data_IF_113557330569
#
_entry.id   IF_113557330569
#
_cell.length_a   1.000
_cell.length_b   1.000
_cell.length_c   1.000
_cell.angle_alpha   90.00
_cell.angle_beta   90.00
_cell.angle_gamma   90.00
#
_symmetry.space_group_name_H-M   'P 1'
#
loop_
_entity.id
_entity.type
_entity.pdbx_description
1 polymer ?
#
# COMPACT_ATOMS: atom_id res chain seq x y z
N UNK A 1 2.99 -40.17 30.84
CA UNK A 1 3.91 -39.24 29.43
C UNK A 1 3.88 -38.30 29.28
N UNK A 2 5.50 -37.80 29.70
CA UNK A 2 5.88 -36.45 29.45
C UNK A 2 5.90 -36.01 28.11
N UNK A 3 5.23 -34.94 27.03
CA UNK A 3 5.14 -33.95 26.27
C UNK A 3 6.71 -33.65 26.42
N UNK A 4 7.45 -35.03 25.47
CA UNK A 4 8.49 -34.66 25.22
C UNK A 4 8.98 -33.21 24.46
N UNK A 5 10.16 -32.14 25.18
CA UNK A 5 10.21 -30.87 24.41
C UNK A 5 10.34 -30.69 22.69
N UNK A 6 8.92 -30.76 22.50
CA UNK A 6 9.17 -30.04 20.49
C UNK A 6 10.48 -29.68 20.67
N UNK A 7 11.27 -30.21 19.36
CA UNK A 7 12.75 -29.76 18.95
C UNK A 7 11.96 -27.81 18.50
N UNK A 8 12.89 -26.81 19.77
CA UNK A 8 13.10 -25.77 19.27
C UNK A 8 13.12 -24.91 17.76
N UNK A 9 12.13 -24.92 16.79
CA UNK A 9 12.48 -23.98 16.10
C UNK A 9 13.44 -23.33 15.85
N UNK A 10 14.11 -23.13 14.22
CA UNK A 10 15.17 -22.50 14.33
C UNK A 10 14.82 -20.50 14.57
N UNK A 11 15.46 -19.74 14.85
CA UNK A 11 15.17 -18.45 15.26
C UNK A 11 15.86 -17.49 13.68
N UNK A 12 15.11 -16.47 13.29
CA UNK A 12 15.76 -16.04 12.15
C UNK A 12 17.03 -15.13 12.54
N UNK A 13 16.99 -14.89 13.96
CA UNK A 13 18.63 -14.16 14.60
C UNK A 13 19.62 -15.08 14.15
N UNK A 14 19.35 -16.78 14.55
CA UNK A 14 20.37 -17.26 14.60
C UNK A 14 20.93 -18.43 12.82
N UNK A 15 19.84 -18.77 12.24
CA UNK A 15 19.42 -19.31 11.29
C UNK A 15 17.91 -18.79 10.29
N UNK A 16 18.41 -17.85 9.64
CA UNK A 16 17.57 -17.33 9.17
C UNK A 16 16.84 -18.20 7.68
N UNK A 17 18.06 -19.30 7.10
CA UNK A 17 17.54 -20.12 6.06
C UNK A 17 17.05 -21.53 6.35
N UNK A 18 17.22 -21.63 8.23
CA UNK A 18 16.62 -22.80 8.43
C UNK A 18 15.42 -22.44 9.34
N UNK A 19 14.72 -21.25 9.81
CA UNK A 19 13.57 -20.74 10.12
C UNK A 19 12.65 -20.12 9.21
N UNK A 20 12.94 -20.09 8.00
CA UNK A 20 12.28 -19.82 6.65
C UNK A 20 11.62 -21.35 5.86
N UNK A 21 13.32 -22.29 5.71
CA UNK A 21 12.19 -23.33 5.52
C UNK A 21 11.45 -24.07 6.56
N UNK A 22 11.81 -24.14 7.76
CA UNK A 22 11.02 -24.80 8.95
C UNK A 22 9.35 -24.13 8.74
N UNK A 23 9.21 -22.72 8.39
CA UNK A 23 7.70 -22.39 8.11
C UNK A 23 7.53 -22.83 6.88
N UNK A 24 8.37 -22.91 5.95
CA UNK A 24 7.42 -23.40 4.76
C UNK A 24 7.36 -24.80 4.65
N UNK A 25 7.77 -25.40 5.44
CA UNK A 25 7.23 -27.22 5.28
C UNK A 25 5.90 -26.97 6.54
N UNK A 26 5.82 -26.30 7.54
CA UNK A 26 4.56 -25.91 8.21
C UNK A 26 3.80 -25.83 7.59
N UNK A 27 3.64 -24.74 6.36
CA UNK A 27 3.25 -24.20 5.37
C UNK A 27 2.74 -25.06 4.15
N UNK A 28 3.40 -25.66 3.90
CA UNK A 28 3.32 -26.78 2.86
C UNK A 28 2.00 -28.16 3.39
N UNK A 29 2.14 -28.42 4.71
CA UNK A 29 1.25 -29.33 5.66
C UNK A 29 0.16 -28.16 5.33
N UNK A 30 -0.30 -27.38 5.90
CA UNK A 30 -1.73 -26.73 5.89
C UNK A 30 -2.06 -26.44 4.00
N UNK A 31 -1.27 -26.26 3.48
CA UNK A 31 -1.69 -25.55 2.17
C UNK A 31 -1.62 -26.68 0.78
N UNK A 32 -0.88 -27.99 0.86
CA UNK A 32 -0.02 -29.05 0.45
C UNK A 32 -1.11 -30.62 0.33
N UNK A 33 -1.96 -30.74 1.63
CA UNK A 33 -2.30 -31.55 2.18
C UNK A 33 -3.79 -31.98 1.38
N UNK A 34 -4.42 -30.91 0.80
CA UNK A 34 -5.77 -31.02 0.59
C UNK A 34 -6.86 -31.39 1.74
N UNK A 35 -6.47 -31.12 2.72
CA UNK A 35 -7.59 -30.81 3.89
C UNK A 35 -8.45 -30.58 3.75
N UNK A 36 -9.48 -30.63 3.61
CA UNK A 36 -11.02 -30.48 4.79
C UNK A 36 -10.64 -29.35 5.64
N UNK A 37 -10.18 -28.39 5.85
CA UNK A 37 -9.76 -27.57 6.98
C UNK A 37 -10.89 -27.30 7.38
N UNK A 38 -11.20 -27.95 8.69
CA UNK A 38 -12.91 -28.45 9.77
C UNK A 38 -13.00 -27.12 10.04
N UNK A 39 -14.10 -26.29 9.81
CA UNK A 39 -14.69 -25.18 10.29
C UNK A 39 -14.51 -24.99 11.74
N UNK A 40 -14.91 -26.37 12.71
CA UNK A 40 -14.66 -26.23 14.35
C UNK A 40 -13.30 -26.54 14.62
N UNK A 41 -12.29 -26.31 14.05
CA UNK A 41 -10.78 -25.79 14.25
C UNK A 41 -10.60 -24.25 14.25
N UNK A 42 -11.64 -23.40 13.82
CA UNK A 42 -11.66 -22.19 14.13
C UNK A 42 -11.77 -21.79 15.13
N UNK A 43 -10.39 -21.90 16.31
CA UNK A 43 -10.13 -20.93 17.62
C UNK A 43 -11.22 -19.59 17.21
N UNK A 44 -12.32 -19.28 18.46
CA UNK A 44 -12.81 -17.94 18.18
C UNK A 44 -11.95 -16.95 18.05
N UNK A 45 -12.01 -16.05 16.64
CA UNK A 45 -10.79 -15.12 16.72
C UNK A 45 -11.46 -14.01 17.52
N UNK A 46 -10.30 -13.60 18.61
CA UNK A 46 -10.79 -12.46 19.76
C UNK A 46 -11.33 -11.54 18.89
N UNK A 47 -12.37 -11.13 19.73
CA UNK A 47 -12.70 -10.32 19.23
C UNK A 47 -12.57 -8.61 18.87
N UNK A 48 -11.31 -8.66 19.67
CA UNK A 48 -9.86 -7.35 19.28
C UNK A 48 -9.76 -7.39 18.00
N UNK A 49 -9.72 -8.23 16.90
CA UNK A 49 -10.10 -7.92 15.42
C UNK A 49 -10.99 -7.19 14.81
N UNK A 50 -12.25 -6.71 15.77
CA UNK A 50 -13.23 -5.81 15.30
C UNK A 50 -12.88 -4.22 15.03
N UNK A 51 -12.27 -4.25 15.86
CA UNK A 51 -12.26 -2.28 16.42
C UNK A 51 -10.06 -2.27 15.55
N UNK A 52 -10.00 -3.03 14.80
CA UNK A 52 -8.58 -2.88 14.17
C UNK A 52 -8.79 -2.65 13.01
N UNK A 53 -10.00 -2.50 12.13
CA UNK A 53 -9.84 -2.18 10.77
C UNK A 53 -9.40 -1.13 9.99
N UNK A 54 -9.44 0.43 10.63
CA UNK A 54 -9.40 1.47 10.03
C UNK A 54 -8.04 2.25 9.73
N UNK A 55 -7.56 2.57 10.46
CA UNK A 55 -6.31 3.06 11.00
C UNK A 55 -5.68 2.66 10.83
N UNK A 56 -5.30 1.06 10.63
CA UNK A 56 -4.09 0.19 10.31
C UNK A 56 -4.16 0.96 8.85
N UNK A 57 -5.14 0.63 8.32
CA UNK A 57 -5.82 0.34 6.33
C UNK A 57 -4.77 1.66 5.72
N UNK A 58 -5.46 3.06 6.86
CA UNK A 58 -5.10 4.59 6.32
C UNK A 58 -3.64 4.93 5.98
N UNK A 59 -3.23 3.98 7.62
CA UNK A 59 -1.53 4.22 7.40
C UNK A 59 -0.72 3.27 6.69
N UNK A 60 -1.45 1.79 6.07
CA UNK A 60 -0.88 1.16 5.28
C UNK A 60 -0.93 1.88 3.72
N UNK A 61 -1.66 2.55 3.61
CA UNK A 61 -1.73 3.50 2.48
C UNK A 61 -0.96 4.06 2.22
N UNK A 62 -0.44 5.24 3.14
CA UNK A 62 -0.07 6.08 3.56
C UNK A 62 1.34 5.65 3.47
N UNK A 63 1.57 4.81 3.90
CA UNK A 63 3.16 3.71 3.56
C UNK A 63 3.59 3.53 2.44
N UNK A 64 2.21 2.74 2.01
CA UNK A 64 2.40 2.27 0.25
C UNK A 64 2.82 3.45 -0.41
N UNK A 65 2.17 4.65 -0.31
CA UNK A 65 2.09 5.82 -1.21
C UNK A 65 3.79 6.25 -0.91
N UNK A 66 4.16 6.85 0.01
CA UNK A 66 5.70 7.11 0.56
C UNK A 66 6.69 6.23 -0.25
N UNK A 67 6.25 4.51 -0.24
CA UNK A 67 6.85 3.25 -0.38
C UNK A 67 7.45 3.73 -2.38
N UNK A 68 6.10 3.97 -2.75
CA UNK A 68 6.38 4.10 -4.38
C UNK A 68 7.12 5.50 -4.67
N UNK A 69 6.85 6.43 -3.97
CA UNK A 69 7.46 7.79 -4.20
C UNK A 69 9.33 7.92 -3.57
N UNK A 70 9.50 7.12 -3.32
CA UNK A 70 11.45 6.77 -2.93
C UNK A 70 12.07 6.52 -3.69
N UNK A 71 11.70 5.62 -4.94
CA UNK A 71 12.24 4.28 -5.81
C UNK A 71 12.32 4.61 -7.11
N UNK A 72 11.96 5.82 -7.15
CA UNK A 72 12.23 6.65 -8.79
C UNK A 72 13.27 7.57 -8.86
N UNK A 73 14.60 6.75 -9.70
CA UNK A 73 15.77 7.56 -9.79
C UNK A 73 16.82 7.35 -9.25
N UNK A 74 17.02 6.01 -8.71
CA UNK A 74 17.96 5.86 -7.68
C UNK A 74 18.82 4.47 -8.29
N UNK A 75 20.06 4.95 -8.95
CA UNK A 75 21.25 3.43 -9.61
C UNK A 75 21.53 2.39 -8.34
N UNK A 76 21.47 1.23 -9.14
CA UNK A 76 21.16 0.11 -8.51
C UNK A 76 22.41 -0.08 -8.24
N UNK A 77 22.83 -0.95 -6.72
CA UNK A 77 24.03 -0.78 -5.77
C UNK A 77 24.57 -2.23 -5.61
N UNK A 78 23.83 -3.20 -5.73
CA UNK A 78 24.06 -4.62 -5.34
C UNK A 78 23.99 -5.76 -6.00
N UNK A 79 24.59 -6.81 -5.72
CA UNK A 79 25.32 -8.04 -6.20
C UNK A 79 25.07 -8.98 -5.65
N UNK A 80 24.11 -8.90 -4.83
CA UNK A 80 23.28 -9.81 -3.99
C UNK A 80 22.37 -10.87 -4.90
N UNK A 81 22.44 -12.32 -4.21
CA UNK A 81 21.47 -12.88 -5.02
C UNK A 81 19.74 -12.84 -4.69
N UNK A 82 19.20 -12.82 -5.41
CA UNK A 82 18.09 -12.60 -5.20
C UNK A 82 17.31 -13.10 -4.35
N UNK A 83 17.23 -14.52 -3.43
CA UNK A 83 17.40 -15.44 -2.66
C UNK A 83 17.24 -14.55 -1.15
N UNK A 84 18.62 -13.88 -1.51
CA UNK A 84 19.50 -13.43 0.03
C UNK A 84 18.57 -12.22 0.15
N UNK A 85 18.08 -11.41 -1.13
CA UNK A 85 17.06 -10.17 -1.06
C UNK A 85 15.89 -10.73 -0.52
N UNK A 86 15.29 -11.06 -0.45
CA UNK A 86 13.98 -11.89 -0.23
C UNK A 86 13.76 -12.35 1.42
N UNK A 87 14.97 -13.20 1.32
CA UNK A 87 15.04 -13.66 2.94
C UNK A 87 15.55 -12.04 4.02
N UNK A 88 15.73 -11.33 3.34
CA UNK A 88 16.44 -10.07 4.38
C UNK A 88 15.25 -9.24 3.72
N UNK A 89 14.47 -9.30 2.96
CA UNK A 89 13.38 -8.74 3.32
C UNK A 89 12.03 -9.12 4.29
N UNK A 90 11.92 -10.39 4.28
CA UNK A 90 11.04 -11.34 5.12
C UNK A 90 11.81 -10.90 6.44
N UNK A 91 12.88 -11.00 6.99
CA UNK A 91 13.58 -11.14 8.35
C UNK A 91 13.30 -9.65 9.01
N UNK A 92 13.55 -8.44 8.12
CA UNK A 92 13.08 -6.76 8.20
C UNK A 92 11.82 -6.90 8.53
N UNK A 93 10.77 -7.07 7.82
CA UNK A 93 9.50 -7.19 8.14
C UNK A 93 8.94 -7.47 9.27
N UNK A 94 9.43 -9.40 9.18
CA UNK A 94 8.97 -9.89 10.73
C UNK A 94 9.75 -8.73 12.16
N UNK A 95 10.72 -8.47 12.63
CA UNK A 95 11.23 -7.68 12.81
C UNK A 95 10.38 -6.35 13.15
N UNK A 96 9.95 -5.72 12.33
CA UNK A 96 9.20 -4.46 12.18
C UNK A 96 7.73 -4.39 12.97
N UNK A 97 7.09 -5.62 13.13
CA UNK A 97 6.41 -5.77 13.58
C UNK A 97 5.87 -7.40 14.42
N UNK A 98 5.91 -7.84 15.80
CA UNK A 98 5.94 -8.32 16.51
C UNK A 98 4.42 -9.82 16.29
N UNK A 99 3.16 -9.21 15.33
CA UNK A 99 2.65 -10.07 14.94
C UNK A 99 2.65 -10.57 13.79
N UNK A 100 3.77 -10.06 12.55
CA UNK A 100 3.91 -10.26 11.23
C UNK A 100 4.30 -11.82 10.91
N UNK A 101 5.47 -12.42 12.11
CA UNK A 101 5.77 -14.04 12.19
C UNK A 101 4.49 -15.19 12.13
N UNK A 102 3.86 -14.52 12.87
CA UNK A 102 2.10 -14.93 13.08
C UNK A 102 1.38 -14.86 11.49
N UNK A 103 1.49 -14.00 11.21
CA UNK A 103 0.83 -13.59 9.75
C UNK A 103 1.01 -14.46 8.54
N UNK A 104 2.68 -14.64 8.65
CA UNK A 104 3.17 -15.99 7.80
C UNK A 104 2.61 -16.65 6.90
N UNK A 105 1.58 -17.84 7.74
CA UNK A 105 1.12 -18.80 7.41
C UNK A 105 -0.83 -17.79 7.00
N UNK A 106 -0.93 -17.09 6.79
CA UNK A 106 -1.97 -16.48 5.70
C UNK A 106 -1.13 -15.84 3.96
N UNK A 107 -0.22 -16.25 3.88
CA UNK A 107 0.59 -15.39 2.96
C UNK A 107 1.53 -16.41 2.19
N UNK A 108 1.10 -17.18 1.90
CA UNK A 108 1.96 -18.54 0.68
C UNK A 108 2.20 -17.73 -0.45
N UNK A 109 2.35 -16.56 -0.99
CA UNK A 109 3.01 -15.84 -1.94
C UNK A 109 4.52 -15.97 -1.37
N UNK A 110 4.84 -15.16 -0.13
CA UNK A 110 5.85 -15.12 0.41
C UNK A 110 6.74 -16.19 1.02
N UNK A 111 6.66 -17.59 0.28
CA UNK A 111 7.74 -18.78 -0.06
C UNK A 111 8.56 -18.14 -0.92
N UNK A 112 9.91 -18.86 -0.38
CA UNK A 112 10.83 -18.12 -1.40
C UNK A 112 11.24 -18.82 -3.09
N UNK A 113 10.52 -20.10 -2.91
CA UNK A 113 10.03 -20.79 -4.26
C UNK A 113 9.01 -19.73 -5.29
N UNK A 114 7.78 -19.72 -4.92
CA UNK A 114 6.84 -18.50 -5.57
C UNK A 114 7.55 -17.08 -5.78
N UNK A 115 8.66 -15.93 -4.89
CA UNK A 115 8.87 -15.24 -5.16
C UNK A 115 10.43 -15.33 -5.91
N UNK A 116 11.11 -16.16 -5.96
CA UNK A 116 12.02 -16.61 -7.01
C UNK A 116 11.56 -17.17 -8.18
N UNK A 117 10.27 -17.48 -8.37
CA UNK A 117 10.04 -18.44 -9.52
C UNK A 117 10.57 -17.33 -10.86
N UNK A 118 10.91 -18.02 -11.79
CA UNK A 118 11.66 -17.42 -13.05
C UNK A 118 12.21 -17.14 -12.70
N UNK A 119 13.49 -16.67 -12.36
CA UNK A 119 14.65 -16.00 -11.49
C UNK A 119 14.00 -14.68 -11.11
N UNK A 120 12.79 -14.65 -10.29
CA UNK A 120 11.98 -13.22 -9.73
C UNK A 120 11.09 -12.64 -9.84
N UNK A 121 10.56 -13.35 -11.37
CA UNK A 121 9.73 -13.04 -11.74
C UNK A 121 8.40 -12.55 -10.60
N UNK A 122 8.00 -13.97 -9.87
CA UNK A 122 7.24 -13.79 -8.96
C UNK A 122 7.16 -12.80 -7.79
N UNK A 123 8.08 -12.35 -7.51
CA UNK A 123 8.53 -11.22 -6.86
C UNK A 123 7.78 -10.17 -7.71
N UNK A 124 8.21 -10.26 -8.86
CA UNK A 124 7.60 -8.69 -9.60
C UNK A 124 6.22 -8.90 -10.03
N UNK A 125 5.17 -9.83 -9.72
CA UNK A 125 4.09 -10.34 -10.44
C UNK A 125 3.76 -9.97 -8.68
N UNK A 126 4.01 -10.02 -7.57
CA UNK A 126 3.27 -9.66 -6.41
C UNK A 126 3.83 -8.12 -6.46
N UNK A 127 4.71 -7.30 -6.46
CA UNK A 127 4.62 -6.23 -6.79
C UNK A 127 3.95 -5.95 -7.44
N UNK A 128 3.73 -5.88 -8.55
CA UNK A 128 2.25 -5.41 -9.58
C UNK A 128 0.99 -5.80 -9.07
N UNK A 129 1.23 -6.73 -8.18
CA UNK A 129 -0.82 -6.75 -7.45
C UNK A 129 -0.57 -6.45 -6.11
N UNK A 130 0.67 -5.15 -5.44
CA UNK A 130 0.24 -4.32 -4.49
C UNK A 130 0.35 -3.16 -4.77
N UNK A 131 0.70 -2.25 -5.97
CA UNK A 131 1.00 -1.29 -6.41
C UNK A 131 -0.37 -0.79 -6.87
N UNK A 132 -0.51 0.52 -6.71
CA UNK A 132 -1.51 1.31 -6.62
C UNK A 132 -1.32 2.12 -7.98
N UNK A 133 -3.10 1.59 -8.91
CA UNK A 133 -2.49 2.29 -10.20
C UNK A 133 -2.39 4.26 -9.77
N UNK A 134 -3.67 4.87 -8.56
CA UNK A 134 -3.39 5.80 -8.87
C UNK A 134 -2.76 5.77 -7.36
N UNK A 135 -1.72 6.52 -6.95
CA UNK A 135 -1.15 7.18 -5.78
C UNK A 135 -1.47 8.16 -5.31
N UNK A 136 -2.62 8.83 -5.72
CA UNK A 136 -3.12 9.92 -5.08
C UNK A 136 -4.63 9.47 -4.70
N UNK A 137 -5.51 8.49 -4.93
CA UNK A 137 -6.52 7.84 -4.85
C UNK A 137 -6.15 7.05 -3.67
N UNK A 138 -6.09 7.59 -2.50
CA UNK A 138 -6.56 5.60 -1.26
C UNK A 138 -7.22 4.73 -2.17
N UNK A 139 -7.70 3.60 -2.15
CA UNK A 139 -8.67 2.72 -2.34
C UNK A 139 -9.25 3.01 -1.38
N UNK A 140 -11.13 2.83 -1.73
CA UNK A 140 -12.14 2.46 -0.70
C UNK A 140 -12.11 1.08 0.34
N UNK A 141 -11.51 0.16 -0.56
CA UNK A 141 -11.48 -0.82 -0.05
C UNK A 141 -9.93 -1.74 0.05
N UNK A 142 -9.53 -2.64 0.59
CA UNK A 142 -8.11 -3.21 0.84
C UNK A 142 -8.32 -3.61 -0.57
N UNK A 143 -7.08 -3.86 -1.14
CA UNK A 143 -6.45 -4.33 -2.02
C UNK A 143 -6.14 -6.15 -1.99
N UNK A 144 -6.81 -7.00 -2.33
CA UNK A 144 -6.47 -8.34 -2.10
C UNK A 144 -5.77 -8.95 -3.16
N UNK A 145 -4.70 -9.73 -2.81
CA UNK A 145 -4.05 -10.66 -3.54
C UNK A 145 -5.16 -12.31 -4.09
N UNK A 146 -4.85 -12.29 -4.62
CA UNK A 146 -5.59 -13.47 -5.10
C UNK A 146 -5.12 -14.46 -4.80
N UNK A 147 -5.50 -15.61 -3.84
CA UNK A 147 -4.81 -17.17 -3.44
C UNK A 147 -6.10 -18.13 -3.28
N UNK A 148 -5.74 -18.74 -3.80
CA UNK A 148 -7.74 -19.95 -4.02
C UNK A 148 -7.09 -20.91 -2.58
N UNK A 149 -6.18 -21.09 -2.28
CA UNK A 149 -6.34 -21.69 -0.55
C UNK A 149 -6.79 -20.40 0.37
N UNK A 150 -6.20 -19.23 0.28
CA UNK A 150 -6.50 -18.52 1.45
C UNK A 150 -8.16 -17.72 1.27
N UNK A 151 -8.32 -17.66 -0.17
CA UNK A 151 -9.61 -17.61 -0.72
C UNK A 151 -10.85 -18.63 0.08
N UNK A 152 -10.31 -19.77 -0.07
CA UNK A 152 -11.34 -20.86 0.40
C UNK A 152 -11.46 -21.04 1.81
N UNK A 153 -9.99 -20.73 2.57
CA UNK A 153 -10.13 -20.94 3.80
C UNK A 153 -11.09 -19.59 4.90
N UNK A 154 -10.65 -18.20 3.88
CA UNK A 154 -11.39 -17.37 4.47
C UNK A 154 -12.85 -17.22 3.43
N UNK A 155 -13.38 -17.89 3.01
CA UNK A 155 -14.94 -17.98 2.37
C UNK A 155 -15.95 -17.51 3.51
N UNK A 156 -16.96 -16.70 2.95
CA UNK A 156 -18.04 -16.30 3.67
C UNK A 156 -19.45 -17.00 3.46
N UNK A 157 -20.39 -17.74 4.16
CA UNK A 157 -21.25 -18.01 3.90
C UNK A 157 -21.81 -17.33 3.30
N UNK A 158 -22.94 -17.92 2.74
CA UNK A 158 -24.37 -16.53 1.60
C UNK A 158 -24.61 -15.71 2.40
N UNK A 159 -24.55 -15.60 3.51
CA UNK A 159 -25.45 -15.02 4.44
C UNK A 159 -24.54 -14.72 5.87
N UNK A 160 -23.72 -14.24 5.60
CA UNK A 160 -22.44 -14.01 6.83
C UNK A 160 -23.27 -12.85 8.00
N UNK A 161 -22.78 -13.29 9.30
CA UNK A 161 -22.94 -12.28 9.97
C UNK A 161 -21.62 -11.50 10.13
N UNK A 162 -22.32 -9.91 10.45
CA UNK A 162 -21.28 -8.85 10.27
C UNK A 162 -20.34 -9.14 10.74
N UNK A 163 -20.44 -9.74 12.36
CA UNK A 163 -18.93 -10.00 12.95
C UNK A 163 -17.53 -10.97 11.58
N UNK A 164 -18.28 -11.61 11.29
CA UNK A 164 -17.34 -12.60 10.19
C UNK A 164 -16.97 -12.00 9.03
N UNK A 165 -17.75 -10.64 8.71
CA UNK A 165 -17.14 -10.04 7.16
C UNK A 165 -16.13 -9.30 8.10
N UNK A 166 -16.38 -8.65 9.30
CA UNK A 166 -15.23 -7.75 10.01
C UNK A 166 -13.90 -8.43 10.07
N UNK A 167 -14.23 -9.64 10.62
CA UNK A 167 -13.29 -10.85 10.78
C UNK A 167 -11.92 -10.98 9.26
N UNK A 168 -12.97 -11.56 8.23
CA UNK A 168 -12.76 -11.31 7.02
C UNK A 168 -11.83 -10.24 6.38
N UNK A 169 -12.22 -9.12 6.49
CA UNK A 169 -11.60 -8.02 6.07
C UNK A 169 -10.36 -7.51 7.17
N UNK A 170 -10.32 -7.79 8.47
CA UNK A 170 -9.13 -7.76 8.98
C UNK A 170 -8.04 -8.50 8.83
N UNK A 171 -8.72 -10.09 8.80
CA UNK A 171 -7.32 -10.88 7.88
C UNK A 171 -7.07 -10.71 6.61
N UNK A 172 -8.17 -10.17 5.77
CA UNK A 172 -6.93 -9.31 4.78
C UNK A 172 -6.69 -8.16 4.31
N UNK A 173 -6.52 -7.30 5.64
CA UNK A 173 -5.98 -6.35 5.48
C UNK A 173 -4.40 -6.63 6.05
N UNK A 174 -4.65 -7.60 7.68
CA UNK A 174 -3.29 -8.02 8.20
C UNK A 174 -2.69 -8.82 6.97
N UNK A 175 -2.88 -9.28 5.81
CA UNK A 175 -2.37 -10.13 4.62
C UNK A 175 -1.43 -9.36 3.75
N UNK A 176 -2.39 -8.25 3.49
CA UNK A 176 -2.06 -7.19 2.37
C UNK A 176 -0.50 -6.65 3.30
N UNK A 177 -1.22 -6.00 4.49
CA UNK A 177 0.03 -5.19 5.43
C UNK A 177 1.29 -6.46 5.32
N UNK A 178 1.26 -7.28 5.69
CA UNK A 178 2.26 -8.07 5.32
C UNK A 178 3.31 -8.48 3.90
N UNK A 179 2.11 -8.58 3.31
CA UNK A 179 2.92 -8.56 2.14
C UNK A 179 3.73 -7.20 1.30
N UNK A 180 2.65 -6.18 1.36
CA UNK A 180 3.26 -5.09 1.16
C UNK A 180 4.69 -4.70 2.17
N UNK A 181 4.62 -4.55 3.74
CA UNK A 181 5.76 -4.91 4.14
C UNK A 181 7.09 -5.22 3.87
N UNK A 182 6.77 -6.76 3.20
CA UNK A 182 7.45 -7.45 2.99
C UNK A 182 8.73 -7.13 1.11
N UNK A 183 7.43 -7.12 0.59
CA UNK A 183 8.07 -6.43 -0.82
C UNK A 183 9.17 -5.21 -0.53
N UNK A 184 8.19 -4.08 0.22
CA UNK A 184 8.85 -3.08 0.89
C UNK A 184 9.84 -2.84 0.73
N UNK A 185 10.79 -4.16 1.88
CA UNK A 185 11.61 -4.13 2.66
C UNK A 185 12.63 -5.15 1.81
N UNK A 186 12.40 -5.66 0.82
CA UNK A 186 13.19 -6.64 -0.44
C UNK A 186 13.80 -5.49 -1.03
N UNK A 187 12.93 -4.73 -1.64
CA UNK A 187 13.18 -2.99 -2.51
C UNK A 187 14.19 -2.35 -1.90
N UNK A 188 14.15 -1.90 0.01
CA UNK A 188 14.69 -1.48 0.26
C UNK A 188 16.06 -2.47 0.69
N UNK A 189 16.21 -3.33 0.66
CA UNK A 189 17.54 -4.50 0.94
C UNK A 189 18.31 -4.53 -0.16
N UNK A 190 17.43 -4.17 -1.61
CA UNK A 190 17.82 -3.90 -2.73
C UNK A 190 18.81 -2.92 -3.21
N UNK A 191 17.82 -1.85 -2.64
CA UNK A 191 18.92 -0.53 -2.63
C UNK A 191 20.13 -0.31 -2.29
N UNK A 192 20.36 -1.37 -0.84
CA UNK A 192 21.46 -0.93 0.07
C UNK A 192 20.88 0.07 1.78
N UNK A 193 19.22 0.32 1.60
CA UNK A 193 18.74 1.28 2.33
C UNK A 193 18.14 0.29 3.63
N UNK A 194 17.15 0.82 4.95
CA UNK A 194 16.88 0.27 5.91
C UNK A 194 15.66 1.60 6.71
N UNK A 195 14.38 0.70 6.98
CA UNK A 195 13.58 2.01 7.31
C UNK A 195 13.63 1.19 9.10
N UNK A 196 13.54 2.33 9.83
CA UNK A 196 13.37 2.58 11.11
C UNK A 196 11.44 2.58 11.36
N UNK A 197 11.05 1.01 11.64
CA UNK A 197 9.23 1.09 11.59
C UNK A 197 9.14 0.88 13.84
N UNK A 198 8.30 1.60 13.79
CA UNK A 198 7.63 1.97 15.11
C UNK A 198 6.17 1.36 15.85
N UNK A 199 6.20 1.06 16.66
CA UNK A 199 4.43 0.25 17.21
C UNK A 199 3.25 1.30 17.68
N UNK A 200 2.67 1.27 17.23
CA UNK A 200 1.67 2.50 17.37
C UNK A 200 0.73 1.76 18.07
N UNK A 201 0.30 2.95 19.28
CA UNK A 201 -0.63 2.83 20.31
C UNK A 201 -1.98 2.69 19.69
N UNK A 202 -2.62 1.06 19.62
CA UNK A 202 -3.77 0.64 18.93
C UNK A 202 -5.20 1.86 20.23
N UNK A 203 -6.11 1.25 19.81
CA UNK A 203 -7.40 1.55 21.18
C UNK A 203 -6.88 0.86 22.63
N UNK A 204 -7.28 1.56 23.62
CA UNK A 204 -7.39 0.32 24.73
C UNK A 204 -8.64 -0.49 24.75
N UNK A 205 -8.35 -1.96 24.55
CA UNK A 205 -9.19 -2.68 25.06
C UNK A 205 -10.16 -2.45 26.01
N UNK A 206 -11.59 -2.77 26.16
CA UNK A 206 -12.48 -2.85 27.31
C UNK A 206 -11.84 -3.46 28.34
N UNK A 207 -11.74 -3.53 29.40
CA UNK A 207 -11.27 -4.45 30.62
C UNK A 207 -12.22 -5.53 30.88
N UNK A 208 -13.56 -5.69 30.75
CA UNK A 208 -14.38 -6.72 30.58
C UNK A 208 -14.52 -7.43 29.57
N UNK A 209 -14.07 -6.75 28.58
CA UNK A 209 -13.86 -7.41 27.11
C UNK A 209 -12.60 -8.15 27.34
N UNK A 210 -11.17 -8.00 27.91
CA UNK A 210 -10.04 -8.39 28.08
C UNK A 210 -10.57 -9.64 28.96
N UNK A 211 -11.48 -9.58 30.03
CA UNK A 211 -11.22 -10.35 31.20
C UNK A 211 -12.76 -11.87 30.32
N UNK A 212 -13.57 -11.11 29.83
CA UNK A 212 -14.46 -12.30 28.59
C UNK A 212 -13.20 -13.17 27.83
N UNK A 213 -12.28 -12.25 27.09
CA UNK A 213 -11.28 -13.35 26.30
C UNK A 213 -10.77 -14.13 27.21
N UNK A 214 -9.94 -14.20 28.45
CA UNK A 214 -9.82 -14.83 28.91
C UNK A 214 -10.31 -15.29 29.68
N UNK A 215 -11.24 -15.72 30.04
CA UNK A 215 -12.47 -16.50 30.23
C UNK A 215 -12.57 -17.54 29.23
N UNK A 216 -12.55 -17.25 27.93
CA UNK A 216 -12.70 -18.35 26.67
C UNK A 216 -11.66 -18.83 26.36
N UNK A 217 -10.48 -18.36 26.57
CA UNK A 217 -9.18 -18.62 26.43
C UNK A 217 -8.63 -20.04 27.40
N UNK A 218 -9.39 -21.05 27.24
CA UNK A 218 -9.01 -22.31 27.97
C UNK A 218 -7.64 -22.72 28.22
N UNK A 219 -6.57 -21.99 28.61
CA UNK A 219 -5.30 -22.23 28.68
C UNK A 219 -4.15 -20.96 29.40
N UNK A 220 -4.44 -21.06 31.09
CA UNK A 220 -3.49 -20.25 31.82
C UNK A 220 -2.25 -19.62 30.94
N UNK A 221 -1.07 -20.89 30.63
CA UNK A 221 -0.28 -20.48 30.50
C UNK A 221 0.15 -19.20 29.47
N UNK A 222 -0.73 -19.40 27.89
CA UNK A 222 -0.85 -18.33 27.09
C UNK A 222 -1.36 -17.27 27.29
N UNK A 223 -2.19 -17.18 28.11
CA UNK A 223 -2.46 -16.13 28.59
C UNK A 223 -2.18 -15.27 28.91
N UNK A 224 -1.24 -15.63 30.20
CA UNK A 224 -0.43 -14.94 30.14
C UNK A 224 1.09 -14.20 29.50
N UNK A 225 1.04 -15.10 28.76
CA UNK A 225 2.45 -14.80 28.26
C UNK A 225 2.07 -13.49 27.05
N UNK A 226 1.03 -13.72 26.35
CA UNK A 226 0.16 -12.97 25.16
C UNK A 226 0.01 -11.47 26.41
N UNK A 227 -0.51 -11.73 27.31
CA UNK A 227 -1.12 -10.28 28.12
C UNK A 227 0.20 -9.60 28.53
N UNK A 228 1.22 -10.42 28.74
CA UNK A 228 2.63 -9.71 29.21
C UNK A 228 3.21 -8.87 27.86
N UNK A 229 3.47 -9.77 26.72
CA UNK A 229 3.88 -9.39 25.58
C UNK A 229 3.25 -8.26 24.99
N UNK A 230 1.65 -8.12 24.69
CA UNK A 230 0.91 -6.92 24.73
C UNK A 230 1.22 -5.78 25.44
N UNK A 231 1.47 -5.77 27.12
CA UNK A 231 1.56 -4.69 27.81
C UNK A 231 2.82 -4.39 27.14
N UNK A 232 4.03 -5.13 26.95
CA UNK A 232 5.13 -4.48 26.94
C UNK A 232 5.30 -4.33 25.13
N UNK A 233 4.30 -4.45 24.41
CA UNK A 233 4.37 -4.06 22.92
C UNK A 233 3.98 -2.21 23.14
N UNK A 234 2.99 -2.18 23.95
CA UNK A 234 1.72 -1.25 24.57
C UNK A 234 2.86 -0.03 24.89
N UNK A 235 3.46 -0.65 25.49
CA UNK A 235 4.73 0.17 26.20
C UNK A 235 5.76 1.17 25.26
N UNK A 236 6.00 0.01 24.62
CA UNK A 236 7.13 0.76 23.12
C UNK A 236 5.79 1.45 22.02
N UNK A 237 5.00 0.95 22.31
CA UNK A 237 4.04 1.72 21.14
C UNK A 237 3.99 3.55 21.65
N UNK A 238 4.03 4.04 20.27
CA UNK A 238 3.68 5.67 20.55
C UNK A 238 2.55 5.88 19.60
N UNK A 239 1.85 7.26 20.29
CA UNK A 239 0.85 8.08 19.09
C UNK A 239 0.87 8.48 18.32
N UNK A 240 0.22 8.61 17.52
CA UNK A 240 0.29 9.43 16.24
C UNK A 240 -0.47 9.95 15.18
N UNK A 241 0.15 10.94 14.92
CA UNK A 241 -0.78 12.36 13.94
C UNK A 241 -2.00 11.03 13.31
N UNK A 242 -3.25 11.40 13.18
CA UNK A 242 -4.77 10.69 12.56
C UNK A 242 -4.17 11.59 11.34
N UNK A 243 -4.07 12.47 11.00
CA UNK A 243 -3.84 12.56 9.52
C UNK A 243 -2.72 12.55 8.98
N UNK A 244 -1.14 13.02 9.37
CA UNK A 244 -0.27 12.53 8.73
C UNK A 244 0.12 11.25 9.19
N UNK A 245 0.12 10.48 9.87
CA UNK A 245 0.71 9.06 10.33
C UNK A 245 1.99 9.76 11.24
N UNK A 246 2.26 10.28 11.54
CA UNK A 246 3.86 10.58 12.34
C UNK A 246 3.50 10.91 13.94
N UNK A 247 4.28 9.99 14.32
CA UNK A 247 4.62 9.89 16.03
C UNK A 247 5.11 11.81 16.24
N UNK A 248 4.57 12.19 17.72
CA UNK A 248 5.06 13.41 18.26
C UNK A 248 6.22 14.21 17.70
N UNK A 249 7.23 12.72 17.88
CA UNK A 249 8.98 12.80 17.60
C UNK A 249 9.24 13.19 16.57
N UNK A 250 9.07 12.45 15.00
CA UNK A 250 8.94 12.96 14.02
C UNK A 250 8.24 14.27 13.26
N UNK A 251 7.23 14.67 13.86
CA UNK A 251 6.66 15.57 13.46
C UNK A 251 6.77 16.64 14.31
N UNK A 252 7.83 16.78 14.98
CA UNK A 252 9.19 18.10 15.40
C UNK A 252 7.80 19.09 16.75
N UNK A 253 7.23 18.06 17.14
CA UNK A 253 6.17 18.17 18.14
C UNK A 253 6.36 17.69 19.77
N UNK A 254 6.69 18.54 20.98
CA UNK A 254 6.78 17.67 22.41
C UNK A 254 4.96 16.20 22.20
N UNK A 255 4.50 16.73 22.06
CA UNK A 255 3.21 16.03 22.28
C UNK A 255 1.85 16.39 21.16
N UNK A 256 1.05 15.36 21.30
CA UNK A 256 0.33 14.99 20.21
C UNK A 256 -1.13 15.60 20.63
N UNK A 257 -2.00 16.81 20.20
CA UNK A 257 -3.06 17.55 20.54
C UNK A 257 -4.60 16.37 20.34
N UNK A 258 -5.23 15.86 21.38
CA UNK A 258 -6.45 15.07 21.28
C UNK A 258 -7.25 15.37 20.90
N UNK A 259 -8.29 14.91 20.05
CA UNK A 259 -9.83 15.41 19.88
C UNK A 259 -10.71 15.44 21.17
N UNK A 260 -10.92 16.52 21.31
CA UNK A 260 -11.73 16.83 22.84
C UNK A 260 -13.13 16.11 23.29
N UNK A 261 -13.51 15.82 22.05
CA UNK A 261 -15.09 15.22 22.02
C UNK A 261 -15.20 13.82 21.72
N UNK A 262 -13.78 13.46 21.06
CA UNK A 262 -13.66 11.66 20.60
C UNK A 262 -13.25 11.36 22.29
N UNK A 263 -12.48 11.83 22.79
CA UNK A 263 -11.91 11.77 24.10
C UNK A 263 -12.81 11.67 25.40
N UNK A 264 -13.88 12.50 25.04
CA UNK A 264 -14.95 12.22 25.88
C UNK A 264 -15.95 10.85 26.02
N UNK A 265 -15.79 10.18 24.39
CA UNK A 265 -16.25 9.17 24.66
C UNK A 265 -15.38 7.79 24.41
N UNK A 266 -14.41 8.57 24.86
CA UNK A 266 -12.85 7.18 25.28
C UNK A 266 -12.33 6.58 23.98
N UNK A 267 -12.75 7.59 22.79
CA UNK A 267 -11.96 7.34 21.53
C UNK A 267 -10.59 8.12 21.50
N UNK A 268 -9.63 7.43 21.35
CA UNK A 268 -7.98 8.03 21.11
C UNK A 268 -7.75 8.64 19.86
N UNK A 269 -8.22 9.97 19.06
CA UNK A 269 -7.80 10.44 17.69
C UNK A 269 -6.98 11.61 17.98
N UNK A 270 -5.43 11.86 17.67
CA UNK A 270 -4.59 12.90 17.98
C UNK A 270 -4.26 13.41 16.61
N UNK A 271 -3.74 14.65 16.80
CA UNK A 271 -3.38 15.38 15.20
C UNK A 271 -1.70 15.96 16.27
N UNK A 272 -0.67 16.27 15.17
CA UNK A 272 0.28 17.01 15.51
C UNK A 272 0.06 18.99 15.64
N UNK A 273 -1.17 18.85 15.00
CA UNK A 273 -1.27 20.65 14.52
C UNK A 273 -2.86 21.04 14.36
N UNK A 274 -3.02 21.98 14.30
CA UNK A 274 -4.25 22.51 13.98
C UNK A 274 -4.65 21.99 12.88
N UNK A 275 -3.87 22.20 11.26
CA UNK A 275 -3.71 22.13 10.40
C UNK A 275 -3.64 20.15 9.74
N UNK A 276 -3.21 19.86 10.58
CA UNK A 276 -3.96 18.08 10.49
C UNK A 276 -5.18 17.56 11.00
N UNK A 277 -5.78 18.28 11.90
CA UNK A 277 -6.81 18.16 12.56
C UNK A 277 -7.93 18.98 11.48
N UNK A 278 -7.58 19.90 10.93
CA UNK A 278 -8.91 20.43 9.59
C UNK A 278 -8.82 19.36 8.52
N UNK A 279 -7.87 19.27 8.13
CA UNK A 279 -7.57 18.18 7.21
C UNK A 279 -8.23 16.88 7.16
N UNK A 280 -8.10 16.52 8.59
CA UNK A 280 -8.75 15.09 8.78
C UNK A 280 -9.96 15.05 9.15
N UNK A 281 -10.38 16.61 9.69
CA UNK A 281 -12.05 16.77 9.43
C UNK A 281 -12.85 17.24 7.87
N UNK A 282 -11.57 17.46 7.14
CA UNK A 282 -12.73 17.67 5.52
C UNK A 282 -12.54 16.31 5.06
N UNK A 283 -11.45 15.77 4.71
CA UNK A 283 -10.72 14.77 3.99
C UNK A 283 -10.63 13.67 4.66
N UNK A 284 -10.15 13.30 5.85
CA UNK A 284 -10.27 12.34 6.43
C UNK A 284 -11.12 11.35 6.31
N UNK A 285 -10.82 9.48 6.47
CA UNK A 285 -11.42 8.36 5.75
C UNK A 285 -12.18 8.00 7.33
N UNK A 286 -13.43 7.95 7.71
CA UNK A 286 -14.03 8.87 6.99
C UNK A 286 -13.95 10.45 7.36
N UNK A 287 -13.94 11.08 6.92
CA UNK A 287 -14.52 12.90 7.60
C UNK A 287 -14.30 13.44 9.10
N UNK A 288 -13.27 13.56 9.62
CA UNK A 288 -13.52 13.35 11.14
C UNK A 288 -14.93 13.70 11.36
N UNK A 289 -15.41 14.74 10.93
CA UNK A 289 -16.72 15.57 11.53
C UNK A 289 -17.91 14.28 10.94
N UNK A 290 -17.80 13.51 10.79
CA UNK A 290 -19.22 12.21 10.44
C UNK A 290 -19.02 11.45 11.80
N UNK A 291 -18.06 11.25 12.69
CA UNK A 291 -17.92 9.83 13.54
C UNK A 291 -17.39 10.98 14.78
N UNK A 292 -16.87 12.56 14.63
CA UNK A 292 -16.43 12.93 16.30
C UNK A 292 -17.34 12.88 16.55
N UNK A 293 -17.26 12.62 18.17
CA UNK A 293 -18.10 12.46 19.64
C UNK A 293 -18.93 11.53 19.13
N UNK A 294 -19.35 10.72 18.15
CA UNK A 294 -20.51 9.74 17.90
C UNK A 294 -20.01 8.12 18.79
N UNK A 295 -20.77 7.59 19.54
CA UNK A 295 -20.59 6.50 19.89
C UNK A 295 -21.26 5.14 19.08
N UNK A 296 -20.46 4.78 18.40
CA UNK A 296 -20.63 3.66 17.48
C UNK A 296 -21.15 3.90 15.81
N UNK A 297 -20.33 5.31 15.66
CA UNK A 297 -20.23 5.86 14.28
C UNK A 297 -19.61 5.35 13.30
N UNK A 298 -17.99 5.45 14.17
CA UNK A 298 -16.97 4.35 13.41
C UNK A 298 -17.74 2.78 12.57
N UNK A 299 -18.19 2.07 13.25
CA UNK A 299 -19.03 1.16 13.23
C UNK A 299 -20.29 1.23 12.17
N UNK A 300 -20.90 2.34 12.00
CA UNK A 300 -22.03 2.43 10.47
C UNK A 300 -21.19 2.96 9.88
N UNK A 301 -20.73 3.93 9.82
CA UNK A 301 -20.06 4.09 8.75
C UNK A 301 -18.98 3.29 7.73
N UNK A 302 -18.15 1.86 8.57
CA UNK A 302 -18.62 0.72 7.82
C UNK A 302 -18.97 0.18 7.35
N UNK A 303 -20.25 -0.17 7.88
CA UNK A 303 -21.20 -0.68 7.60
C UNK A 303 -22.52 -0.29 6.18
N UNK A 304 -22.28 1.06 6.60
CA UNK A 304 -22.96 1.89 5.77
C UNK A 304 -23.03 1.37 3.86
N UNK A 305 -23.74 1.18 3.23
CA UNK A 305 -23.83 0.79 2.01
C UNK A 305 -22.74 1.56 1.46
N UNK A 306 -21.91 1.41 0.46
CA UNK A 306 -21.20 2.55 -0.17
C UNK A 306 -22.23 3.33 -1.01
N UNK A 307 -21.98 4.97 -0.44
CA UNK A 307 -22.50 4.87 -1.85
C UNK A 307 -22.47 4.45 -3.32
N UNK A 308 -23.59 4.24 -3.87
CA UNK A 308 -23.63 4.05 -5.15
C UNK A 308 -23.05 5.04 -5.75
N UNK A 309 -21.27 5.24 -6.18
CA UNK A 309 -20.58 6.23 -7.23
C UNK A 309 -21.79 6.41 -7.77
N UNK A 310 -22.09 7.75 -8.64
CA UNK A 310 -22.76 7.41 -9.73
C UNK A 310 -21.95 7.01 -11.21
N UNK A 311 -22.86 6.00 -11.22
CA UNK A 311 -22.20 5.34 -12.22
C UNK A 311 -21.98 6.07 -13.13
N UNK A 312 -20.67 6.30 -14.09
CA UNK A 312 -20.28 7.00 -14.91
C UNK A 312 -21.18 6.95 -16.00
N UNK A 313 -21.29 7.97 -16.20
CA UNK A 313 -22.55 7.34 -17.78
C UNK A 313 -21.56 6.47 -18.63
N UNK A 314 -22.04 5.57 -18.95
CA UNK A 314 -21.29 4.73 -19.72
C UNK A 314 -20.77 4.23 -20.90
N UNK A 315 -20.75 5.88 -21.76
CA UNK A 315 -20.85 6.16 -23.00
C UNK A 315 -19.79 7.08 -23.21
N UNK A 316 -18.55 6.66 -22.90
CA UNK A 316 -17.26 7.66 -23.50
C UNK A 316 -15.91 6.26 -23.15
N UNK A 317 -15.97 5.55 -24.41
CA UNK A 317 -14.82 4.45 -24.38
C UNK A 317 -14.04 5.44 -24.44
N UNK A 318 -13.15 6.70 -23.57
CA UNK A 318 -11.65 7.69 -23.38
C UNK A 318 -11.09 6.92 -23.18
N UNK A 319 -9.87 6.26 -23.27
CA UNK A 319 -9.23 5.43 -22.85
C UNK A 319 -7.81 6.52 -21.73
N UNK A 320 -8.40 8.06 -21.46
CA UNK A 320 -8.37 8.78 -20.71
C UNK A 320 -9.02 9.45 -19.42
N UNK A 321 -8.78 9.14 -18.57
CA UNK A 321 -9.33 9.78 -17.25
C UNK A 321 -9.74 11.10 -17.32
N UNK A 322 -10.94 11.58 -17.34
CA UNK A 322 -10.97 13.28 -16.78
C UNK A 322 -10.81 13.81 -16.38
N UNK A 323 -10.47 15.15 -17.00
CA UNK A 323 -10.12 16.24 -16.16
C UNK A 323 -10.60 16.85 -14.87
N UNK A 324 -9.67 16.76 -13.81
CA UNK A 324 -10.11 17.13 -12.51
C UNK A 324 -11.16 18.42 -12.53
N UNK A 325 -12.02 18.69 -11.81
CA UNK A 325 -12.57 19.68 -11.34
C UNK A 325 -11.83 20.81 -11.89
N UNK A 326 -12.04 22.26 -12.11
CA UNK A 326 -11.42 23.19 -12.60
C UNK A 326 -10.39 23.15 -13.67
N UNK A 327 -10.00 21.84 -14.06
CA UNK A 327 -8.33 21.85 -15.09
C UNK A 327 -9.17 21.88 -16.60
N UNK A 328 -8.94 22.95 -17.29
CA UNK A 328 -8.87 22.33 -18.66
C UNK A 328 -8.14 21.97 -20.19
N UNK A 329 -7.89 20.75 -20.20
CA UNK A 329 -7.14 20.23 -21.03
C UNK A 329 -7.21 21.52 -22.43
N UNK A 330 -5.55 22.04 -22.64
CA UNK A 330 -5.42 22.64 -23.79
C UNK A 330 -5.43 21.69 -24.95
N UNK A 331 -6.16 22.94 -26.40
CA UNK A 331 -6.31 22.17 -27.31
C UNK A 331 -5.01 21.45 -28.46
N UNK A 332 -3.82 21.51 -28.00
CA UNK A 332 -2.73 20.75 -27.91
C UNK A 332 -3.00 19.76 -27.51
N UNK A 333 -3.28 19.54 -26.10
CA UNK A 333 -3.14 17.76 -25.35
C UNK A 333 -4.40 17.07 -26.06
N UNK A 334 -5.60 17.72 -26.32
CA UNK A 334 -7.04 17.24 -26.92
C UNK A 334 -6.46 16.83 -28.18
N UNK A 335 -5.31 17.02 -29.14
CA UNK A 335 -4.69 17.09 -30.23
C UNK A 335 -4.27 15.74 -29.92
N UNK A 336 -3.31 15.35 -29.36
CA UNK A 336 -2.86 14.69 -28.29
C UNK A 336 -2.99 13.31 -28.29
N UNK A 337 -4.26 13.46 -27.31
CA UNK A 337 -4.88 12.50 -27.07
C UNK A 337 -5.89 11.56 -27.96
N UNK A 338 -5.93 12.74 -29.11
CA UNK A 338 -7.03 12.13 -30.43
C UNK A 338 -5.63 11.36 -31.28
N UNK A 339 -4.67 11.44 -31.04
CA UNK A 339 -3.33 10.48 -32.16
C UNK A 339 -3.40 9.40 -31.65
N UNK A 340 -3.05 9.48 -30.22
CA UNK A 340 -2.64 8.50 -29.20
C UNK A 340 -4.29 7.65 -29.63
N UNK A 341 -5.40 7.62 -29.62
CA UNK A 341 -6.74 6.76 -29.96
C UNK A 341 -6.61 6.72 -31.01
N UNK A 342 -6.00 7.30 -32.06
CA UNK A 342 -6.06 6.63 -33.12
C UNK A 342 -4.68 5.63 -33.23
N UNK A 343 -3.81 5.65 -32.70
CA UNK A 343 -2.55 4.84 -32.31
C UNK A 343 -2.40 3.83 -31.43
N UNK A 344 -2.61 3.08 -30.81
CA UNK A 344 -3.28 2.49 -29.59
C UNK A 344 -1.81 1.72 -28.91
N UNK A 345 -0.83 1.52 -30.37
CA UNK A 345 0.59 0.90 -30.03
C UNK A 345 1.61 1.99 -29.70
N UNK A 346 1.34 3.23 -29.81
CA UNK A 346 2.11 4.51 -29.68
C UNK A 346 2.05 4.89 -28.20
N UNK A 347 3.12 5.09 -27.26
CA UNK A 347 3.46 5.86 -25.86
C UNK A 347 3.14 7.04 -26.11
N UNK A 348 3.45 7.72 -27.15
CA UNK A 348 3.36 9.45 -27.26
C UNK A 348 3.56 9.67 -28.71
N UNK A 349 3.16 10.94 -29.27
CA UNK A 349 3.16 11.56 -30.56
C UNK A 349 4.37 12.60 -30.72
N UNK A 350 5.23 12.82 -30.94
CA UNK A 350 6.12 14.13 -31.33
C UNK A 350 5.27 14.97 -32.99
N UNK A 351 4.38 15.54 -32.39
CA UNK A 351 3.70 16.88 -33.60
C UNK A 351 4.88 17.63 -34.61
N UNK A 352 4.54 16.75 -35.89
CA UNK A 352 5.85 17.99 -36.53
C UNK A 352 4.95 18.97 -37.65
N UNK A 353 5.98 20.17 -37.35
CA UNK A 353 4.70 20.93 -38.41
C UNK A 353 5.30 20.31 -40.02
N UNK A 354 3.94 20.80 -40.28
CA UNK A 354 3.60 20.37 -42.15
C UNK A 354 4.80 21.19 -42.97
N UNK A 355 4.98 20.15 -44.41
CA UNK A 355 4.85 19.15 -44.64
C UNK A 355 4.95 17.55 -44.05
N UNK A 356 5.97 18.49 -42.66
CA UNK A 356 6.65 16.70 -42.00
C UNK A 356 5.50 15.99 -41.31
N UNK A 357 5.21 14.63 -41.69
CA UNK A 357 4.60 13.52 -40.76
C UNK A 357 4.62 13.54 -39.62
N UNK A 358 3.72 13.44 -38.54
CA UNK A 358 3.94 13.13 -37.22
C UNK A 358 5.22 11.92 -37.14
N UNK A 359 6.02 11.58 -35.76
CA UNK A 359 6.23 10.59 -35.19
C UNK A 359 5.70 9.88 -33.86
N UNK A 360 5.75 8.79 -34.12
CA UNK A 360 5.13 8.31 -33.09
C UNK A 360 6.31 7.50 -32.29
N UNK A 361 6.02 7.36 -30.89
CA UNK A 361 6.74 7.37 -29.86
C UNK A 361 7.13 6.22 -29.40
N UNK A 362 7.62 4.63 -29.41
CA UNK A 362 7.31 3.56 -28.61
C UNK A 362 8.33 3.34 -27.73
N UNK A 363 8.25 3.29 -26.42
CA UNK A 363 9.43 2.75 -25.03
C UNK A 363 9.39 1.39 -25.15
N UNK A 364 10.89 1.40 -25.49
CA UNK A 364 10.93 -0.35 -25.40
C UNK A 364 11.00 -1.10 -24.44
N UNK A 365 11.43 0.05 -22.88
CA UNK A 365 11.35 -0.91 -22.17
C UNK A 365 9.86 -0.78 -21.73
N UNK A 366 9.62 -1.94 -20.97
CA UNK A 366 8.07 -2.52 -21.11
C UNK A 366 7.69 -1.67 -19.61
N UNK A 367 8.82 -1.68 -18.79
CA UNK A 367 8.58 -0.60 -16.94
C UNK A 367 8.83 0.65 -17.33
N UNK A 368 9.42 1.47 -18.29
CA UNK A 368 9.08 2.65 -18.51
C UNK A 368 7.57 2.93 -19.55
N UNK A 369 7.84 2.29 -19.90
CA UNK A 369 6.06 2.45 -20.93
C UNK A 369 4.97 2.63 -20.03
N UNK A 370 5.15 1.69 -19.10
CA UNK A 370 4.04 1.59 -17.89
C UNK A 370 4.29 2.72 -17.11
N UNK A 371 5.19 3.33 -16.50
CA UNK A 371 5.71 4.56 -15.80
C UNK A 371 5.24 5.93 -16.27
N UNK A 372 5.86 5.92 -17.94
CA UNK A 372 5.10 7.24 -18.61
C UNK A 372 3.65 7.37 -18.86
N UNK A 373 2.85 6.01 -18.98
CA UNK A 373 1.63 6.18 -18.91
C UNK A 373 0.64 6.65 -17.85
N UNK A 374 1.45 6.24 -16.83
CA UNK A 374 0.91 6.49 -15.68
C UNK A 374 1.53 8.09 -15.11
N UNK A 375 2.54 8.94 -15.27
CA UNK A 375 2.49 9.89 -15.53
C UNK A 375 2.29 11.13 -16.56
N UNK A 376 1.69 10.18 -17.93
CA UNK A 376 0.55 11.52 -18.99
C UNK A 376 -0.75 11.57 -18.17
N UNK A 377 -1.34 9.88 -17.54
CA UNK A 377 -2.42 10.17 -17.21
C UNK A 377 -2.58 10.85 -16.08
N UNK A 378 -1.97 11.40 -15.20
CA UNK A 378 -1.35 12.17 -14.08
C UNK A 378 -1.95 13.55 -14.88
N UNK A 379 -0.94 14.30 -15.53
CA UNK A 379 -0.04 15.29 -16.35
C UNK A 379 -1.42 15.14 -17.31
N UNK A 380 -2.73 14.61 -17.54
CA UNK A 380 -3.91 14.79 -18.24
C UNK A 380 -5.14 15.18 -17.73
N UNK A 381 -5.04 14.90 -16.44
CA UNK A 381 -5.86 15.09 -15.39
C UNK A 381 -6.02 16.12 -14.39
N UNK A 382 -4.62 17.36 -14.28
CA UNK A 382 -4.40 17.65 -13.57
C UNK A 382 -2.87 18.54 -14.14
N UNK A 383 -2.91 19.73 -13.03
CA UNK A 383 -1.82 20.54 -13.92
C UNK A 383 -0.39 19.97 -12.92
N UNK A 384 0.32 19.33 -13.01
CA UNK A 384 1.31 18.31 -12.43
C UNK A 384 2.65 18.54 -13.44
N UNK A 385 3.74 19.80 -12.90
CA UNK A 385 4.68 20.15 -13.27
C UNK A 385 6.10 18.60 -13.53
N UNK A 386 5.28 18.07 -12.45
CA UNK A 386 6.51 17.18 -11.80
C UNK A 386 6.62 15.71 -12.85
N UNK A 387 4.71 15.40 -12.86
CA UNK A 387 5.20 14.59 -14.31
C UNK A 387 5.00 14.57 -15.51
N UNK A 388 4.84 16.12 -16.01
CA UNK A 388 5.39 16.21 -17.36
C UNK A 388 6.92 16.56 -17.00
N UNK A 389 7.51 17.00 -16.59
CA UNK A 389 8.54 17.05 -16.41
C UNK A 389 9.69 15.36 -16.58
N UNK A 390 9.23 14.53 -15.87
CA UNK A 390 9.41 12.91 -15.78
C UNK A 390 9.21 12.31 -17.32
N UNK A 391 7.83 13.04 -17.87
CA UNK A 391 7.86 12.70 -19.60
C UNK A 391 8.60 12.80 -20.20
N UNK A 392 9.25 14.06 -20.31
CA UNK A 392 10.23 14.85 -20.99
C UNK A 392 10.99 14.28 -20.73
N UNK A 393 12.21 14.23 -19.26
CA UNK A 393 12.76 12.84 -19.32
C UNK A 393 12.96 12.11 -20.41
N UNK A 394 11.56 10.86 -20.19
CA UNK A 394 11.98 9.84 -21.00
C UNK A 394 11.32 10.03 -22.56
N UNK A 395 11.07 10.86 -23.26
CA UNK A 395 10.93 11.38 -24.55
C UNK A 395 12.51 12.29 -25.09
N UNK A 396 12.73 12.82 -24.28
CA UNK A 396 13.98 13.53 -24.66
C UNK A 396 15.15 12.82 -25.13
N UNK A 397 15.67 11.48 -24.97
CA UNK A 397 16.30 10.63 -26.16
C UNK A 397 15.42 10.46 -27.35
N UNK A 398 14.85 9.90 -27.38
CA UNK A 398 13.65 9.79 -28.66
C UNK A 398 13.48 11.38 -29.69
N UNK A 399 13.43 12.57 -29.03
CA UNK A 399 12.93 13.35 -29.28
C UNK A 399 14.48 14.13 -29.79
N UNK A 400 15.77 14.21 -29.23
CA UNK A 400 17.10 14.27 -29.96
C UNK A 400 17.37 13.58 -31.16
N UNK A 401 16.76 12.24 -31.16
CA UNK A 401 17.09 11.30 -32.04
C UNK A 401 16.18 11.65 -33.85
N UNK A 402 14.94 12.11 -33.48
CA UNK A 402 14.22 12.31 -34.54
C UNK A 402 14.44 13.20 -35.41
N UNK A 403 14.68 13.09 -36.78
CA UNK A 403 15.00 13.71 -37.52
C UNK A 403 13.62 14.91 -37.81
N UNK A 404 14.71 16.11 -37.78
CA UNK A 404 14.22 17.38 -37.89
C UNK A 404 12.94 18.36 -36.73
N UNK A 405 13.60 17.07 -35.84
CA UNK A 405 12.15 17.78 -34.47
C UNK A 405 13.17 18.51 -33.29
N UNK A 406 14.28 17.50 -32.79
CA UNK A 406 14.93 18.37 -31.51
C UNK A 406 14.27 18.27 -30.27
N UNK A 407 15.41 18.35 -29.15
CA UNK A 407 14.20 18.57 -27.50
C UNK A 407 13.61 20.10 -27.51
N UNK A 408 14.33 21.26 -28.15
CA UNK A 408 13.56 22.80 -28.15
C UNK A 408 12.15 22.16 -28.70
N UNK A 409 11.51 21.74 -29.37
CA UNK A 409 10.90 21.20 -30.02
C UNK A 409 9.44 20.00 -29.14
N UNK A 410 10.32 19.79 -28.66
CA UNK A 410 9.70 18.74 -27.55
C UNK A 410 9.10 19.35 -26.11
N UNK A 411 10.31 20.47 -26.05
CA UNK A 411 10.40 21.56 -24.66
C UNK A 411 8.70 21.88 -25.10
N UNK A 412 8.79 23.18 -26.13
CA UNK A 412 7.60 23.19 -26.94
C UNK A 412 6.42 23.10 -27.23
N UNK A 413 6.52 21.81 -27.30
CA UNK A 413 4.88 20.87 -27.56
C UNK A 413 4.71 20.66 -25.81
N UNK A 414 5.54 20.17 -25.23
CA UNK A 414 5.38 19.98 -23.51
C UNK A 414 4.30 21.66 -22.88
N UNK A 415 5.31 22.37 -23.39
CA UNK A 415 4.04 24.08 -22.99
C UNK A 415 3.28 23.88 -23.43
N UNK A 416 2.81 23.67 -24.52
CA UNK A 416 1.90 24.03 -25.43
C UNK A 416 0.33 22.83 -24.71
N UNK A 417 0.89 21.49 -24.67
CA UNK A 417 -0.05 21.06 -24.16
C UNK A 417 -0.49 20.61 -22.56
N UNK A 418 0.55 20.95 -21.87
CA UNK A 418 0.24 21.27 -20.40
C UNK A 418 0.42 22.64 -19.42
N UNK A 419 1.02 23.56 -20.67
CA UNK A 419 1.56 24.63 -20.04
C UNK A 419 2.24 24.79 -18.94
N UNK A 420 3.01 23.98 -19.28
CA UNK A 420 4.47 23.26 -18.29
C UNK A 420 5.55 24.03 -19.18
N UNK A 421 6.59 24.91 -18.14
CA UNK A 421 7.97 25.30 -19.08
C UNK A 421 8.85 24.19 -17.56
N UNK A 422 9.27 23.20 -18.75
CA UNK A 422 10.12 22.08 -18.45
C UNK A 422 11.19 22.70 -18.11
N UNK A 423 12.00 23.90 -18.48
CA UNK A 423 13.51 24.35 -17.52
C UNK A 423 13.33 25.07 -16.99
N UNK A 424 12.03 25.54 -16.33
CA UNK A 424 11.32 26.48 -14.87
C UNK A 424 11.49 25.23 -14.03
N UNK A 425 10.68 24.03 -14.22
CA UNK A 425 10.89 22.69 -13.12
C UNK A 425 11.80 22.07 -12.97
N UNK A 426 12.88 22.06 -14.09
CA UNK A 426 13.89 21.71 -13.65
C UNK A 426 14.88 22.19 -13.24
N UNK A 427 15.17 23.39 -12.84
CA UNK A 427 16.00 23.99 -12.31
C UNK A 427 15.51 24.70 -10.50
N UNK A 428 13.88 24.75 -10.68
CA UNK A 428 13.95 24.26 -9.02
C UNK A 428 14.05 22.76 -8.37
N UNK A 429 13.92 22.18 -9.33
CA UNK A 429 14.01 19.97 -8.80
C UNK A 429 15.79 20.29 -8.41
N UNK A 430 16.71 20.98 -8.89
CA UNK A 430 18.12 21.15 -8.39
C UNK A 430 18.63 21.79 -7.55
N UNK A 431 17.53 23.00 -7.01
CA UNK A 431 17.85 24.03 -6.40
C UNK A 431 17.45 23.41 -4.84
N UNK A 432 16.56 22.28 -4.90
CA UNK A 432 16.04 21.87 -3.32
C UNK A 432 16.76 20.42 -3.40
#
# INVERSE_FOLDING_TARGET
>A
MGFGDSPKSPSFETDRRGWNSAWERDLATVYGTGLEISPASRRPVPSIVADLPKQYYEMMLADAQRMTLSLTGRPVVQTKSAKILFLEGLVRACKASPDFEDHRKWCPELTLKRLNRDSGKGFVELLKQLTLQDLDKVPDDIKTVPNAVYDKINALPANPHPGLVVAKKSCDCGRTYLLTMVVWNVLLAFYGESEQYGLIKGQRDDPEHLKRLKKSLSGEVDVKRVASETAANRQRAERHCTSCGLPASKAGVETLSACQRCKAIDRLVFYCSKKCQVADWKTGRPPHKTICGKVGAIRDAYFAPKPTEPTPAEDDDDDFPPPNPGYVRSPALLHQLKLLKENPQMDYVLVRPDPHPDHGVILQDPLGSMFFKVCMNRAVCDHSPREVFKMFQQLEPTARNAPGFGVEKLKKQMLKEYGIDVDAVKAEHYSS
#
